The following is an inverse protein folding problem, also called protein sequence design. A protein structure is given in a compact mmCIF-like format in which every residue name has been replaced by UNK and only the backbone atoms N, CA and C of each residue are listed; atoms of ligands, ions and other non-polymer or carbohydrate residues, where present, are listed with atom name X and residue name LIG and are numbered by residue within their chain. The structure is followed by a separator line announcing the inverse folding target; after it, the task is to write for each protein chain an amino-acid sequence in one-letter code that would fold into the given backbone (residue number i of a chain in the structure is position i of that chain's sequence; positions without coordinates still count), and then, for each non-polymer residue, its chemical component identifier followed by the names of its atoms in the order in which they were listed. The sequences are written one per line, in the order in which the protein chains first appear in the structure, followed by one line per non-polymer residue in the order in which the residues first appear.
data_IF_118169202264
#
_entry.id   IF_118169202264
#
_cell.length_a   1.000
_cell.length_b   1.000
_cell.length_c   1.000
_cell.angle_alpha   90.00
_cell.angle_beta   90.00
_cell.angle_gamma   90.00
#
_symmetry.space_group_name_H-M   'P 1'
#
loop_
_entity.id
_entity.type
_entity.pdbx_description
1 polymer ?
#
# COMPACT_ATOMS: atom_id res chain seq x y z
N UNK A 1 -11.49 -28.18 32.28
CA UNK A 1 -9.83 -27.70 31.85
C UNK A 1 -10.22 -26.46 30.67
N UNK A 2 -10.47 -25.56 30.66
CA UNK A 2 -10.49 -24.36 29.70
C UNK A 2 -9.53 -24.21 28.95
N UNK A 3 -9.22 -24.47 27.61
CA UNK A 3 -7.58 -24.68 27.20
C UNK A 3 -7.96 -23.08 26.26
N UNK A 4 -7.41 -21.82 27.12
CA UNK A 4 -7.43 -20.84 26.16
C UNK A 4 -5.92 -20.45 25.82
N UNK A 5 -5.82 -20.82 24.10
CA UNK A 5 -4.90 -20.12 23.29
C UNK A 5 -5.01 -20.18 21.91
N UNK A 6 -6.47 -18.99 22.11
CA UNK A 6 -6.42 -18.24 20.99
C UNK A 6 -5.38 -16.79 20.99
N UNK A 7 -3.74 -16.84 21.33
CA UNK A 7 -3.08 -16.62 21.22
C UNK A 7 -2.40 -15.66 19.81
N UNK A 8 -2.49 -14.32 20.39
CA UNK A 8 -1.37 -13.01 19.58
C UNK A 8 -2.05 -13.45 17.68
N UNK A 9 -2.55 -13.85 16.67
CA UNK A 9 -2.67 -13.38 15.49
C UNK A 9 -3.32 -11.81 15.14
N UNK A 10 -4.08 -11.74 16.19
CA UNK A 10 -5.24 -10.37 16.17
C UNK A 10 -4.10 -9.05 16.21
N UNK A 11 -3.40 -9.47 16.88
CA UNK A 11 -2.38 -8.16 17.23
C UNK A 11 -1.77 -7.34 16.02
N UNK A 12 -0.86 -7.95 15.35
CA UNK A 12 -0.08 -7.83 14.76
C UNK A 12 -0.79 -6.61 13.21
N UNK A 13 -2.13 -7.53 13.04
CA UNK A 13 -2.76 -7.26 12.20
C UNK A 13 -4.03 -5.62 12.13
N UNK A 14 -4.43 -6.03 13.79
CA UNK A 14 -5.35 -4.51 13.96
C UNK A 14 -4.30 -3.89 13.91
N UNK A 15 -2.84 -4.00 14.51
CA UNK A 15 -1.92 -2.87 14.65
C UNK A 15 -1.58 -2.19 13.13
N UNK A 16 -1.39 -2.88 12.19
CA UNK A 16 -1.08 -2.79 11.08
C UNK A 16 -2.81 -1.48 10.28
N UNK A 17 -3.77 -2.20 10.89
CA UNK A 17 -5.08 -1.30 10.39
C UNK A 17 -5.16 0.01 10.76
N UNK A 18 -4.93 0.32 12.23
CA UNK A 18 -4.85 1.34 12.90
C UNK A 18 -4.17 2.27 12.16
N UNK A 19 -2.46 2.12 12.00
CA UNK A 19 -1.67 2.55 11.35
C UNK A 19 -2.04 3.33 10.16
N UNK A 20 -2.72 2.56 9.31
CA UNK A 20 -3.04 3.07 7.88
C UNK A 20 -4.60 3.75 8.23
N UNK A 21 -4.83 4.13 9.35
CA UNK A 21 -6.29 4.98 10.04
C UNK A 21 -7.76 4.61 9.82
N UNK A 22 -7.37 2.99 9.51
CA UNK A 22 -8.88 1.92 9.01
C UNK A 22 -9.23 2.03 10.11
N UNK A 23 -10.95 2.53 10.52
CA UNK A 23 -11.35 2.60 12.14
C UNK A 23 -11.61 0.89 11.84
N UNK A 24 -11.08 0.47 13.07
CA UNK A 24 -11.85 -1.03 13.50
C UNK A 24 -12.98 -1.17 14.22
N UNK A 25 -14.26 -0.60 14.35
CA UNK A 25 -15.06 -0.40 15.19
C UNK A 25 -16.39 -1.57 14.40
N UNK A 26 -16.75 -2.64 14.84
CA UNK A 26 -17.70 -3.25 15.07
C UNK A 26 -18.95 -2.10 14.44
N UNK A 27 -19.18 -2.96 13.14
CA UNK A 27 -20.23 -2.08 12.54
C UNK A 27 -20.71 -2.86 11.08
N UNK A 28 -21.36 -4.02 11.09
CA UNK A 28 -22.25 -4.35 9.71
C UNK A 28 -20.86 -5.09 8.95
N UNK A 29 -20.67 -6.48 9.16
CA UNK A 29 -20.77 -7.50 8.44
C UNK A 29 -21.96 -7.46 7.30
N UNK A 30 -21.79 -6.76 6.36
CA UNK A 30 -23.02 -7.14 5.56
C UNK A 30 -22.99 -8.16 4.71
N UNK A 31 -24.00 -8.82 4.86
CA UNK A 31 -24.74 -10.23 4.64
C UNK A 31 -23.50 -11.00 3.17
N UNK A 32 -23.44 -11.81 3.28
CA UNK A 32 -22.66 -13.08 2.16
C UNK A 32 -23.17 -12.79 1.19
N UNK A 33 -24.66 -12.03 0.61
CA UNK A 33 -24.97 -11.49 -0.66
C UNK A 33 -24.21 -10.67 -1.67
N UNK A 34 -23.39 -9.57 -1.38
CA UNK A 34 -22.78 -8.48 -1.88
C UNK A 34 -21.02 -8.39 -1.60
N UNK A 35 -21.49 -8.83 -3.31
CA UNK A 35 -19.83 -9.11 -3.80
C UNK A 35 -19.12 -7.72 -3.73
N UNK A 36 -18.16 -7.33 -2.45
CA UNK A 36 -17.48 -5.97 -2.51
C UNK A 36 -17.49 -5.17 -1.63
N UNK A 37 -17.67 -5.91 -0.08
CA UNK A 37 -17.68 -4.50 1.15
C UNK A 37 -16.29 -3.94 1.04
N UNK A 38 -16.08 -2.55 0.93
CA UNK A 38 -15.28 -2.06 0.32
C UNK A 38 -14.19 -2.48 1.82
N UNK A 39 -14.60 -2.74 2.94
CA UNK A 39 -13.46 -3.59 3.75
C UNK A 39 -12.92 -4.50 3.78
N UNK A 40 -13.57 -5.74 2.37
CA UNK A 40 -13.31 -6.91 2.17
C UNK A 40 -12.12 -6.50 0.56
N UNK A 41 -12.27 -5.30 0.02
CA UNK A 41 -11.50 -4.89 -0.67
C UNK A 41 -9.78 -4.35 -0.49
N UNK A 42 -10.61 -3.11 0.71
CA UNK A 42 -9.37 -2.89 1.50
C UNK A 42 -8.46 -4.07 2.30
N UNK A 43 -8.76 -4.90 2.84
CA UNK A 43 -8.39 -5.81 3.78
C UNK A 43 -7.69 -7.20 2.24
N UNK A 44 -8.46 -7.03 1.05
CA UNK A 44 -8.06 -7.67 -0.02
C UNK A 44 -6.12 -7.08 -0.94
N UNK A 45 -6.21 -5.73 -0.95
CA UNK A 45 -5.08 -5.44 -1.02
C UNK A 45 -3.75 -5.57 -0.14
N UNK A 46 -4.89 -5.44 1.63
CA UNK A 46 -3.20 -5.40 2.24
C UNK A 46 -2.44 -6.90 2.84
N UNK A 47 -3.53 -8.03 2.45
CA UNK A 47 -3.58 -8.86 2.59
C UNK A 47 -2.24 -9.55 1.34
N UNK A 48 -2.74 -8.66 -0.03
CA UNK A 48 -2.11 -9.62 -0.78
C UNK A 48 -0.87 -8.59 -0.77
N UNK A 49 -0.38 -7.87 -0.61
CA UNK A 49 1.01 -7.10 -0.25
C UNK A 49 1.32 -7.42 0.83
N UNK A 50 1.22 -8.47 1.68
CA UNK A 50 1.92 -7.86 3.40
C UNK A 50 3.38 -8.33 2.96
N UNK A 51 3.53 -9.47 2.73
CA UNK A 51 4.65 -10.23 2.64
C UNK A 51 5.92 -9.29 1.98
N UNK A 52 5.46 -8.69 0.73
CA UNK A 52 6.50 -7.41 0.28
C UNK A 52 6.01 -6.38 0.95
N UNK A 53 5.46 -6.01 1.66
CA UNK A 53 5.53 -4.80 2.63
C UNK A 53 5.99 -5.19 4.35
N UNK A 54 6.34 -5.84 4.56
CA UNK A 54 6.57 -6.26 5.63
C UNK A 54 8.63 -6.58 5.06
N UNK A 55 8.72 -6.91 4.24
CA UNK A 55 10.23 -7.18 3.65
C UNK A 55 10.56 -5.23 3.32
N UNK A 56 10.02 -5.28 2.71
CA UNK A 56 9.79 -3.60 2.47
C UNK A 56 10.61 -2.86 3.72
N UNK A 57 9.69 -2.68 4.67
CA UNK A 57 9.95 -2.41 6.01
C UNK A 57 11.22 -2.54 6.51
N UNK A 58 11.25 -4.19 6.69
CA UNK A 58 12.54 -4.36 7.16
C UNK A 58 14.09 -4.17 6.75
N UNK A 59 14.15 -3.92 5.63
CA UNK A 59 15.08 -3.13 4.52
C UNK A 59 15.29 -1.60 4.87
N UNK A 60 14.03 -0.74 5.23
CA UNK A 60 14.33 0.12 5.52
C UNK A 60 15.01 0.46 6.92
N UNK A 61 13.97 0.27 7.51
CA UNK A 61 14.36 0.12 9.24
C UNK A 61 16.04 -0.46 9.30
N UNK A 62 17.01 -1.50 8.05
CA UNK A 62 18.04 -1.90 8.56
C UNK A 62 18.76 -0.31 8.58
N UNK A 63 19.90 -0.63 9.78
CA UNK A 63 20.90 0.57 10.27
C UNK A 63 21.74 0.42 8.85
N UNK A 64 21.96 -0.15 8.01
CA UNK A 64 22.43 -0.28 6.46
C UNK A 64 21.95 -0.92 5.39
N UNK A 65 21.38 -0.45 3.78
CA UNK A 65 20.83 -0.94 2.91
C UNK A 65 21.90 -0.62 1.86
N UNK A 66 21.98 -1.91 1.20
CA UNK A 66 23.11 -1.99 -0.47
C UNK A 66 22.11 -0.98 -1.30
N UNK A 67 23.08 -1.18 -2.28
CA UNK A 67 21.89 -0.27 -3.34
C UNK A 67 20.97 -1.69 -3.95
N UNK A 68 21.61 -2.92 -4.15
CA UNK A 68 20.92 -4.23 -4.48
C UNK A 68 19.47 -4.12 -3.44
N UNK A 69 19.40 -3.89 -1.92
CA UNK A 69 18.34 -4.36 -1.50
C UNK A 69 17.63 -2.34 -1.00
N UNK A 70 17.83 -1.70 -2.18
CA UNK A 70 17.37 0.27 -2.51
C UNK A 70 16.61 -0.54 -3.29
N UNK A 71 17.23 -0.79 -4.37
CA UNK A 71 16.50 -1.34 -5.95
C UNK A 71 15.14 -2.30 -5.76
N UNK A 72 15.31 -2.98 -4.91
CA UNK A 72 14.66 -4.11 -4.11
C UNK A 72 13.54 -3.59 -3.37
N UNK A 73 13.55 -2.57 -2.82
CA UNK A 73 12.43 -1.47 -2.02
C UNK A 73 11.65 -0.81 -3.64
N UNK A 74 12.15 -0.39 -4.03
CA UNK A 74 11.76 0.92 -5.54
C UNK A 74 10.61 -0.22 -6.18
N UNK A 75 11.20 -1.15 -6.25
CA UNK A 75 10.83 -2.36 -7.23
C UNK A 75 9.36 -2.66 -6.66
N UNK A 76 9.29 -3.18 -5.72
CA UNK A 76 8.51 -3.72 -4.62
C UNK A 76 7.57 -2.94 -4.65
N UNK A 77 7.64 -1.79 -4.26
CA UNK A 77 6.42 -0.71 -4.54
C UNK A 77 6.27 -0.19 -5.69
N UNK A 78 6.64 -0.23 -6.80
CA UNK A 78 6.31 -0.32 -7.74
C UNK A 78 5.38 -1.17 -8.39
N UNK A 79 5.57 -2.76 -8.07
CA UNK A 79 4.77 -3.57 -8.04
C UNK A 79 3.73 -4.16 -6.72
N UNK A 80 3.56 -2.97 -5.99
CA UNK A 80 2.47 -3.07 -5.45
C UNK A 80 0.25 -3.52 -6.02
N UNK A 81 -0.02 -4.27 -5.26
CA UNK A 81 -1.45 -4.50 -5.76
C UNK A 81 -2.48 -3.42 -5.33
N UNK A 82 -3.40 -3.09 -5.65
CA UNK A 82 -4.37 -2.46 -5.56
C UNK A 82 -4.48 -0.77 -6.43
N UNK A 83 -3.87 -0.82 -7.55
CA UNK A 83 -3.81 0.46 -8.59
C UNK A 83 -3.70 1.15 -7.63
N UNK A 84 -3.14 2.31 -8.73
CA UNK A 84 -1.94 4.11 -8.23
C UNK A 84 -2.48 4.91 -7.03
N UNK A 85 -3.40 4.82 -6.65
CA UNK A 85 -3.58 4.92 -5.21
C UNK A 85 -2.73 4.36 -4.25
N UNK A 86 -3.56 3.08 -4.31
CA UNK A 86 -2.56 2.12 -3.05
C UNK A 86 -1.32 2.32 -3.40
N UNK A 87 -0.42 1.93 -4.67
CA UNK A 87 1.03 2.27 -4.89
C UNK A 87 1.30 3.74 -3.93
N UNK A 88 0.69 4.68 -4.41
CA UNK A 88 0.84 6.07 -4.13
C UNK A 88 0.99 5.84 -2.27
N UNK A 89 0.26 5.42 -1.39
CA UNK A 89 -0.23 5.26 -0.06
C UNK A 89 1.52 4.74 0.37
N UNK A 90 1.55 3.71 -0.50
CA UNK A 90 2.43 2.32 -0.29
C UNK A 90 4.08 3.31 0.06
N UNK A 91 4.17 3.83 -1.22
CA UNK A 91 5.18 5.19 -1.43
C UNK A 91 5.62 6.29 -0.35
N UNK A 92 4.13 6.77 0.03
CA UNK A 92 4.45 7.92 1.17
C UNK A 92 4.67 7.14 2.71
N UNK A 93 4.01 5.96 2.58
CA UNK A 93 4.35 5.55 4.26
C UNK A 93 6.28 4.89 4.22
N UNK A 94 6.37 4.80 2.78
CA UNK A 94 7.88 4.36 3.17
C UNK A 94 9.00 5.52 2.87
N UNK A 95 8.58 6.52 2.56
CA UNK A 95 9.15 7.84 2.58
C UNK A 95 9.51 8.21 4.10
N UNK A 96 7.98 8.22 4.67
CA UNK A 96 7.95 8.55 6.27
C UNK A 96 9.12 7.57 6.44
N UNK A 97 8.92 6.18 6.94
CA UNK A 97 10.13 5.28 7.52
C UNK A 97 11.40 5.61 7.11
N UNK A 98 11.77 5.89 5.54
CA UNK A 98 13.18 6.40 5.43
C UNK A 98 13.75 7.32 6.21
N UNK A 99 12.71 8.39 6.66
CA UNK A 99 12.94 9.96 6.68
C UNK A 99 13.21 9.45 8.32
N UNK A 100 12.76 8.49 8.74
CA UNK A 100 12.56 8.33 10.67
C UNK A 100 14.09 7.16 10.91
N UNK A 101 14.23 6.63 9.94
CA UNK A 101 16.02 5.81 9.89
C UNK A 101 16.67 6.02 9.11
N UNK A 102 16.56 7.63 8.76
CA UNK A 102 17.63 8.90 8.04
C UNK A 102 18.42 8.14 7.01
N UNK A 103 17.39 7.31 6.35
CA UNK A 103 17.78 6.84 5.11
C UNK A 103 17.81 7.79 3.55
N UNK A 104 18.67 8.66 3.70
CA UNK A 104 18.59 10.20 3.02
C UNK A 104 18.48 9.69 1.42
N UNK A 105 18.94 9.09 0.92
CA UNK A 105 19.15 8.15 -0.53
C UNK A 105 17.95 7.64 -0.64
N UNK A 106 17.86 7.02 -0.41
CA UNK A 106 16.47 5.98 -0.22
C UNK A 106 15.11 7.14 -0.08
N UNK A 107 15.18 8.05 0.50
CA UNK A 107 14.06 9.13 0.69
C UNK A 107 14.04 9.66 -0.73
N UNK A 108 15.14 10.11 -1.31
CA UNK A 108 15.32 10.92 -2.49
C UNK A 108 14.68 9.93 -3.57
N UNK A 109 15.08 9.09 -3.86
CA UNK A 109 14.99 8.13 -4.69
C UNK A 109 12.45 7.69 -4.59
N UNK A 110 12.41 7.89 -3.54
CA UNK A 110 11.16 7.52 -3.29
C UNK A 110 10.60 8.78 -3.38
N UNK A 111 11.08 9.64 -3.30
CA UNK A 111 10.42 11.14 -3.97
C UNK A 111 10.04 11.16 -5.87
N UNK A 112 11.34 10.88 -5.83
CA UNK A 112 11.35 10.60 -7.23
C UNK A 112 10.26 9.67 -8.00
N UNK A 113 10.00 8.41 -7.57
CA UNK A 113 9.07 7.64 -7.61
C UNK A 113 7.72 7.81 -7.28
N UNK A 114 7.74 8.56 -6.43
CA UNK A 114 6.08 9.23 -5.59
C UNK A 114 5.59 9.96 -7.50
N UNK A 115 6.75 11.18 -7.63
CA UNK A 115 6.46 11.78 -8.78
C UNK A 115 6.07 11.14 -10.09
N UNK A 116 6.86 9.98 -10.35
CA UNK A 116 6.42 8.79 -11.70
C UNK A 116 5.15 8.66 -11.65
N UNK A 117 4.98 8.21 -10.43
CA UNK A 117 3.48 7.70 -10.53
C UNK A 117 2.58 8.64 -10.50
N UNK A 118 2.37 9.73 -10.05
CA UNK A 118 1.44 10.70 -9.84
C UNK A 118 1.53 11.28 -11.39
N UNK A 119 2.93 11.26 -11.79
CA UNK A 119 2.26 11.69 -13.71
C UNK A 119 1.66 10.65 -14.49
N UNK A 120 1.57 9.43 -14.38
CA UNK A 120 1.51 8.06 -14.86
C UNK A 120 -0.04 8.50 -14.74
N UNK A 121 -0.31 8.70 -13.41
CA UNK A 121 -2.23 8.79 -13.21
C UNK A 121 -2.65 9.97 -13.97
N UNK A 122 -2.26 11.42 -13.62
CA UNK A 122 -2.41 12.12 -14.44
C UNK A 122 -2.93 11.64 -16.21
N UNK A 123 -1.69 11.16 -16.69
CA UNK A 123 -1.86 10.72 -18.52
C UNK A 123 -3.07 10.07 -18.06
N UNK A 124 -2.96 9.18 -17.53
CA UNK A 124 -4.40 7.49 -18.17
C UNK A 124 -5.36 8.35 -17.61
N UNK A 125 -5.57 9.28 -16.77
CA UNK A 125 -6.86 10.09 -16.67
C UNK A 125 -7.14 10.66 -18.00
N UNK A 126 -6.12 11.73 -18.55
CA UNK A 126 -6.63 12.45 -19.59
C UNK A 126 -6.98 11.46 -20.74
N UNK A 127 -6.33 10.51 -21.37
CA UNK A 127 -6.38 9.60 -22.35
C UNK A 127 -7.90 8.70 -22.29
N UNK A 128 -8.53 8.67 -21.17
CA UNK A 128 -9.67 8.03 -20.46
C UNK A 128 -10.83 9.27 -21.31
N UNK A 129 -10.53 10.50 -20.80
CA UNK A 129 -11.09 11.56 -20.84
C UNK A 129 -11.67 12.43 -22.03
N UNK A 130 -10.38 11.62 -23.03
CA UNK A 130 -10.29 11.71 -24.64
C UNK A 130 -10.84 10.85 -25.75
N UNK A 131 -11.13 9.69 -25.03
CA UNK A 131 -11.68 8.18 -25.30
C UNK A 131 -13.43 8.67 -25.39
N UNK A 132 -13.71 8.67 -24.39
CA UNK A 132 -15.31 9.35 -23.79
C UNK A 132 -15.65 10.34 -24.78
N UNK A 133 -15.53 11.52 -24.87
CA UNK A 133 -15.46 12.73 -26.00
C UNK A 133 -15.80 12.23 -26.72
N UNK A 134 -14.79 11.36 -27.39
CA UNK A 134 -15.24 10.57 -28.85
C UNK A 134 -16.12 9.79 -29.42
N UNK A 135 -16.67 8.95 -28.25
CA UNK A 135 -17.95 8.23 -28.09
C UNK A 135 -19.28 8.82 -28.24
N UNK A 136 -19.06 10.12 -27.26
CA UNK A 136 -19.94 10.82 -27.37
C UNK A 136 -20.27 11.28 -28.57
N UNK A 137 -19.41 11.85 -29.65
CA UNK A 137 -19.90 12.91 -30.99
C UNK A 137 -20.19 11.94 -32.22
N UNK A 138 -19.83 10.42 -31.62
CA UNK A 138 -20.70 9.26 -33.19
C UNK A 138 -21.67 9.58 -32.91
#
# INVERSE_FOLDING_TARGET
MTDSSVGSNYSVKAEAAQVLGIPLHDGDFVEDGQSRSFVRLVYGVLAENWESWSTIIRLIKARTTTQQEKEFVLNGLKSMKGGPTAVKTYIEQAIHYSEQFRQNVLVNQLKQLLDEVMVAEKEKASEVMLVKVKDLAA
#
